data_IF_959720556961
#
_entry.id   IF_959720556961
#
_cell.length_a   1.000
_cell.length_b   1.000
_cell.length_c   1.000
_cell.angle_alpha   90.00
_cell.angle_beta   90.00
_cell.angle_gamma   90.00
#
_symmetry.space_group_name_H-M   'P 1'
#
loop_
_entity.id
_entity.type
_entity.pdbx_description
1 polymer ?
#
# COMPACT_ATOMS: atom_id res chain seq x y z
N UNK A 1 -12.45 5.62 -47.73
CA UNK A 1 -13.85 5.77 -47.34
C UNK A 1 -14.68 4.67 -46.36
N UNK A 2 -13.85 4.48 -44.94
CA UNK A 2 -13.99 3.21 -43.88
C UNK A 2 -15.73 3.82 -43.28
N UNK A 3 -16.27 2.50 -43.64
CA UNK A 3 -17.68 2.59 -42.94
C UNK A 3 -17.64 2.81 -41.45
N UNK A 4 -17.91 4.49 -41.29
CA UNK A 4 -17.87 4.40 -39.91
C UNK A 4 -19.54 3.79 -39.30
N UNK A 5 -19.32 2.48 -38.87
CA UNK A 5 -20.51 1.82 -38.61
C UNK A 5 -20.51 2.40 -36.70
N UNK A 6 -21.15 3.06 -36.68
CA UNK A 6 -21.91 3.95 -35.27
C UNK A 6 -21.91 2.76 -34.55
N UNK A 7 -20.77 2.60 -33.23
CA UNK A 7 -21.39 1.66 -32.30
C UNK A 7 -22.71 1.68 -31.50
N UNK A 8 -23.34 0.59 -31.62
CA UNK A 8 -24.73 0.18 -30.93
C UNK A 8 -25.06 -0.22 -29.70
N UNK A 9 -23.75 -0.13 -28.52
CA UNK A 9 -23.70 -0.70 -27.64
C UNK A 9 -22.28 0.01 -27.09
N UNK A 10 -22.65 0.47 -25.45
CA UNK A 10 -21.82 1.12 -24.61
C UNK A 10 -20.55 -0.13 -24.86
N UNK A 11 -20.13 -1.03 -24.76
CA UNK A 11 -19.59 -2.20 -24.96
C UNK A 11 -18.89 -2.11 -26.67
N UNK A 12 -19.62 -2.36 -27.54
CA UNK A 12 -18.86 -2.21 -28.34
C UNK A 12 -18.06 -0.82 -29.04
N UNK A 13 -18.52 0.13 -28.66
CA UNK A 13 -17.91 1.94 -28.43
C UNK A 13 -16.56 1.28 -27.59
N UNK A 14 -16.50 0.70 -26.37
CA UNK A 14 -15.41 0.73 -25.74
C UNK A 14 -14.19 -0.54 -26.09
N UNK A 15 -14.93 -1.52 -26.84
CA UNK A 15 -14.15 -2.80 -28.00
C UNK A 15 -13.17 -1.67 -29.20
N UNK A 16 -14.28 -0.70 -29.75
CA UNK A 16 -13.45 -0.07 -30.82
C UNK A 16 -12.24 0.81 -30.00
N UNK A 17 -12.45 1.52 -29.02
CA UNK A 17 -11.84 2.74 -28.26
C UNK A 17 -10.16 1.99 -27.79
N UNK A 18 -10.61 0.43 -27.44
CA UNK A 18 -9.74 -0.50 -27.15
C UNK A 18 -9.09 -0.88 -28.16
N UNK A 19 -9.57 -1.12 -29.50
CA UNK A 19 -8.40 -1.33 -30.74
C UNK A 19 -7.79 -0.31 -31.53
N UNK A 20 -9.03 0.98 -31.26
CA UNK A 20 -7.92 2.11 -31.51
C UNK A 20 -7.11 2.29 -30.95
N UNK A 21 -6.45 2.20 -29.63
CA UNK A 21 -5.43 2.53 -28.42
C UNK A 21 -4.24 1.64 -28.73
N UNK A 22 -4.34 0.57 -29.71
CA UNK A 22 -3.33 -0.95 -29.38
C UNK A 22 -1.91 0.23 -29.83
N UNK A 23 -0.92 -0.25 -28.77
CA UNK A 23 0.14 0.23 -28.79
C UNK A 23 0.66 1.33 -27.67
N UNK A 24 -0.53 1.69 -27.31
CA UNK A 24 -0.21 2.95 -26.28
C UNK A 24 0.48 1.98 -24.52
N UNK A 25 0.55 2.79 -23.20
CA UNK A 25 0.66 2.38 -22.17
C UNK A 25 -0.68 2.08 -21.45
N UNK A 26 -0.19 0.54 -20.55
CA UNK A 26 -1.74 0.00 -20.29
C UNK A 26 -2.38 0.90 -19.83
N UNK A 27 -1.57 2.00 -18.60
CA UNK A 27 -2.46 3.18 -17.65
C UNK A 27 -3.51 4.07 -18.75
N UNK A 28 -3.15 4.08 -19.91
CA UNK A 28 -3.28 5.16 -20.78
C UNK A 28 -4.69 4.44 -21.51
N UNK A 29 -4.72 2.99 -21.50
CA UNK A 29 -5.58 2.52 -22.19
C UNK A 29 -7.01 2.32 -21.26
N UNK A 30 -6.54 2.22 -20.08
CA UNK A 30 -7.58 1.70 -18.66
C UNK A 30 -7.70 3.16 -18.63
N UNK A 31 -7.17 4.25 -18.68
CA UNK A 31 -8.22 5.81 -17.63
C UNK A 31 -9.03 6.01 -19.58
N UNK A 32 -8.60 5.69 -20.54
CA UNK A 32 -9.31 6.10 -21.66
C UNK A 32 -10.88 5.33 -21.73
N UNK A 33 -10.61 4.48 -21.19
CA UNK A 33 -11.78 3.17 -21.24
C UNK A 33 -12.57 3.90 -20.22
N UNK A 34 -12.39 4.00 -19.02
CA UNK A 34 -13.08 4.04 -17.74
C UNK A 34 -13.74 5.16 -18.02
N UNK A 35 -13.10 6.40 -18.33
CA UNK A 35 -13.55 7.88 -18.55
C UNK A 35 -14.75 7.77 -19.76
N UNK A 36 -14.30 6.63 -20.67
CA UNK A 36 -15.57 6.75 -21.76
C UNK A 36 -16.62 5.66 -21.24
N UNK A 37 -16.89 4.76 -20.38
CA UNK A 37 -17.55 4.24 -19.90
C UNK A 37 -18.58 4.94 -18.83
N UNK A 38 -17.75 5.71 -18.26
CA UNK A 38 -18.74 6.81 -16.92
C UNK A 38 -19.48 7.67 -17.88
N UNK A 39 -18.78 8.27 -18.88
CA UNK A 39 -19.42 9.00 -19.66
C UNK A 39 -20.70 8.42 -20.29
N UNK A 40 -20.29 7.75 -20.94
CA UNK A 40 -21.74 6.92 -21.49
C UNK A 40 -22.68 6.48 -20.78
N UNK A 41 -22.42 5.57 -20.08
CA UNK A 41 -23.32 5.00 -18.99
C UNK A 41 -24.28 6.74 -18.01
N UNK A 42 -23.83 7.41 -17.73
CA UNK A 42 -24.49 8.47 -16.89
C UNK A 42 -25.10 9.25 -18.27
N UNK A 43 -24.68 9.34 -19.76
CA UNK A 43 -25.51 9.84 -20.47
C UNK A 43 -26.83 8.99 -20.75
N UNK A 44 -26.89 7.49 -20.61
CA UNK A 44 -27.70 6.52 -20.44
C UNK A 44 -28.38 6.64 -19.41
N UNK A 45 -28.62 7.03 -18.09
CA UNK A 45 -29.20 7.24 -16.77
C UNK A 45 -29.65 8.63 -17.04
N UNK A 46 -29.30 9.73 -17.74
CA UNK A 46 -29.74 11.14 -17.66
C UNK A 46 -31.39 11.09 -18.84
N UNK A 47 -31.06 10.17 -20.19
CA UNK A 47 -32.47 9.81 -20.82
C UNK A 47 -33.08 8.21 -20.80
N UNK A 48 -33.70 8.11 -19.91
CA UNK A 48 -34.24 6.87 -19.53
C UNK A 48 -35.93 6.83 -20.43
N UNK A 49 -35.91 7.73 -20.74
CA UNK A 49 -37.16 7.67 -21.66
C UNK A 49 -36.62 7.61 -23.17
N UNK A 50 -34.75 7.85 -23.76
CA UNK A 50 -34.93 7.35 -25.35
C UNK A 50 -34.06 6.14 -25.79
N UNK A 51 -34.38 5.47 -26.52
CA UNK A 51 -33.75 4.52 -26.75
C UNK A 51 -31.89 4.22 -26.63
N UNK A 52 -31.30 2.91 -26.84
CA UNK A 52 -30.22 3.55 -26.02
C UNK A 52 -29.39 3.85 -27.09
N UNK A 53 -29.39 3.00 -28.72
CA UNK A 53 -29.01 3.69 -29.39
C UNK A 53 -29.03 4.98 -30.50
N UNK A 54 -30.23 5.91 -29.71
CA UNK A 54 -30.12 7.10 -29.97
C UNK A 54 -29.43 7.86 -28.99
N UNK A 55 -29.21 7.76 -28.10
CA UNK A 55 -28.81 8.28 -26.83
C UNK A 55 -27.34 8.60 -26.99
N UNK A 56 -26.47 6.97 -27.56
CA UNK A 56 -25.60 7.01 -28.02
C UNK A 56 -24.72 7.49 -28.82
N UNK A 57 -26.06 7.47 -29.77
CA UNK A 57 -25.55 8.75 -31.41
C UNK A 57 -25.34 9.58 -31.03
N UNK A 58 -26.49 10.49 -30.06
CA UNK A 58 -26.34 11.62 -29.44
C UNK A 58 -25.13 12.04 -28.95
N UNK A 59 -24.80 11.37 -28.03
CA UNK A 59 -23.46 11.19 -27.25
C UNK A 59 -22.32 11.11 -27.67
N UNK A 60 -22.30 10.38 -28.94
CA UNK A 60 -20.96 9.96 -29.89
C UNK A 60 -20.64 11.22 -30.56
N UNK A 61 -22.07 12.08 -31.14
CA UNK A 61 -21.30 13.11 -31.46
C UNK A 61 -21.12 14.29 -30.92
N UNK A 62 -21.45 14.47 -29.32
CA UNK A 62 -21.17 15.14 -28.87
C UNK A 62 -19.54 14.94 -28.17
N UNK A 63 -18.99 13.69 -27.45
CA UNK A 63 -17.99 13.21 -26.65
C UNK A 63 -16.63 13.24 -27.89
N UNK A 64 -16.98 12.49 -29.26
CA UNK A 64 -16.35 12.39 -30.08
C UNK A 64 -16.27 10.98 -30.35
N UNK A 65 -15.66 10.01 -31.58
CA UNK A 65 -15.72 8.65 -31.71
C UNK A 65 -14.75 8.23 -31.31
N UNK A 66 -14.51 6.80 -31.41
CA UNK A 66 -13.92 5.63 -30.59
C UNK A 66 -12.00 6.08 -31.26
N UNK A 67 -11.92 6.34 -32.72
CA UNK A 67 -10.86 6.79 -33.10
C UNK A 67 -10.24 8.60 -32.60
N UNK A 68 -11.14 9.38 -32.52
CA UNK A 68 -10.83 10.67 -32.31
C UNK A 68 -10.56 10.96 -30.57
N UNK A 69 -11.39 9.80 -29.74
CA UNK A 69 -11.00 10.22 -28.40
C UNK A 69 -9.56 9.66 -27.99
N UNK A 70 -8.98 8.30 -28.98
CA UNK A 70 -8.22 7.61 -28.82
C UNK A 70 -6.84 8.96 -29.56
N UNK A 71 -7.27 9.63 -30.49
CA UNK A 71 -6.37 10.80 -30.65
C UNK A 71 -5.78 11.43 -29.81
N UNK A 72 -6.57 12.39 -29.23
CA UNK A 72 -6.74 12.85 -28.23
C UNK A 72 -5.69 12.43 -26.73
N UNK A 73 -6.28 11.48 -26.76
CA UNK A 73 -5.08 10.54 -25.45
C UNK A 73 -3.83 9.89 -25.84
N UNK A 74 -3.27 10.09 -27.25
CA UNK A 74 -2.17 9.94 -27.87
C UNK A 74 -1.36 11.49 -27.53
N UNK A 75 -1.98 12.77 -27.85
CA UNK A 75 -2.04 14.02 -28.26
C UNK A 75 -1.49 14.34 -26.28
N UNK A 76 -1.88 14.30 -25.57
CA UNK A 76 -1.66 14.25 -24.26
C UNK A 76 -0.65 13.81 -23.58
N UNK A 77 -0.26 12.05 -24.12
CA UNK A 77 0.83 11.31 -23.32
C UNK A 77 1.82 12.06 -24.29
N UNK A 78 1.97 12.45 -25.64
CA UNK A 78 2.76 13.05 -26.57
C UNK A 78 3.45 14.28 -25.74
N UNK A 79 2.08 15.07 -25.51
CA UNK A 79 2.92 16.67 -25.03
C UNK A 79 3.17 16.02 -23.01
N UNK A 80 2.97 15.46 -22.45
CA UNK A 80 3.37 14.84 -21.06
C UNK A 80 4.92 14.40 -21.43
N UNK A 81 5.05 13.90 -22.35
CA UNK A 81 6.54 13.29 -22.90
C UNK A 81 7.34 14.75 -23.03
N UNK A 82 7.02 15.59 -23.63
CA UNK A 82 7.99 16.98 -23.55
C UNK A 82 9.32 16.78 -24.60
N UNK A 83 9.84 18.13 -24.98
CA UNK A 83 10.54 17.74 -26.12
C UNK A 83 12.10 17.36 -25.93
N UNK A 84 12.24 17.96 -24.41
CA UNK A 84 13.07 17.06 -23.53
C UNK A 84 12.87 16.13 -23.14
N UNK A 85 13.40 14.56 -23.34
CA UNK A 85 13.72 13.36 -23.20
C UNK A 85 13.91 13.76 -21.13
N UNK A 86 13.72 12.40 -20.21
CA UNK A 86 14.10 12.86 -18.85
C UNK A 86 15.25 13.58 -18.50
N UNK A 87 14.42 15.01 -18.00
CA UNK A 87 15.65 15.84 -17.90
C UNK A 87 17.03 15.47 -17.33
N UNK A 88 18.17 15.97 -17.18
CA UNK A 88 19.56 15.29 -16.77
C UNK A 88 19.30 15.53 -15.23
N UNK A 89 18.50 16.56 -14.51
CA UNK A 89 18.45 16.40 -13.43
C UNK A 89 17.67 14.99 -12.62
N UNK A 90 16.73 14.44 -13.44
CA UNK A 90 16.04 13.26 -13.29
C UNK A 90 16.97 12.32 -12.97
N UNK A 91 18.13 12.37 -13.81
CA UNK A 91 19.45 11.33 -14.35
C UNK A 91 20.34 11.58 -13.02
N UNK A 92 20.58 12.09 -12.94
CA UNK A 92 21.52 12.49 -11.49
C UNK A 92 20.88 12.12 -10.54
N UNK A 93 19.34 12.82 -9.99
CA UNK A 93 19.02 12.21 -8.99
C UNK A 93 19.18 10.78 -9.12
N UNK A 94 19.20 9.91 -10.03
CA UNK A 94 19.41 8.59 -9.74
C UNK A 94 20.59 7.82 -10.36
N UNK A 95 21.56 9.03 -10.16
CA UNK A 95 22.92 8.53 -9.84
C UNK A 95 23.56 8.58 -8.70
N UNK A 96 23.47 10.13 -7.82
CA UNK A 96 23.92 9.74 -6.63
C UNK A 96 22.68 9.61 -5.38
N UNK A 97 21.17 9.19 -5.64
CA UNK A 97 20.29 8.82 -4.80
C UNK A 97 19.87 7.79 -4.92
N UNK A 98 20.86 6.54 -4.64
CA UNK A 98 20.28 5.69 -4.55
C UNK A 98 20.21 5.12 -2.89
N UNK A 99 21.15 4.96 -2.56
CA UNK A 99 21.74 4.42 -1.07
C UNK A 99 21.40 5.70 -0.04
N UNK A 100 22.05 7.00 -0.22
CA UNK A 100 22.41 8.14 0.70
C UNK A 100 20.83 9.28 0.69
N UNK A 101 19.86 8.68 -0.15
CA UNK A 101 18.63 9.47 -0.70
C UNK A 101 17.34 9.00 0.63
N UNK A 102 17.43 8.13 1.04
CA UNK A 102 17.03 7.62 1.71
C UNK A 102 17.11 8.49 3.51
N UNK A 103 17.99 9.31 3.96
CA UNK A 103 18.17 9.79 4.34
C UNK A 103 17.36 11.32 4.55
N UNK A 104 17.48 11.61 3.00
CA UNK A 104 16.02 12.61 2.24
C UNK A 104 14.86 12.73 1.81
N UNK A 105 14.62 11.72 2.33
CA UNK A 105 13.16 10.95 1.97
C UNK A 105 12.34 10.25 3.21
N UNK A 106 11.11 11.52 3.66
CA UNK A 106 10.40 11.30 4.29
C UNK A 106 9.88 10.31 3.95
N UNK A 107 9.88 9.51 3.68
CA UNK A 107 8.89 8.18 3.02
C UNK A 107 9.69 7.18 4.12
N UNK A 108 11.03 7.35 3.95
CA UNK A 108 12.24 5.76 4.99
C UNK A 108 11.95 6.41 6.38
N UNK A 109 11.14 7.18 6.97
CA UNK A 109 11.43 7.78 8.22
C UNK A 109 9.85 6.90 8.46
N UNK A 110 8.63 7.21 7.73
CA UNK A 110 7.40 7.23 8.19
C UNK A 110 7.48 5.30 7.72
N UNK A 111 7.91 4.68 6.78
CA UNK A 111 8.00 3.68 6.77
C UNK A 111 8.72 2.58 7.92
N UNK A 112 9.80 3.53 8.43
CA UNK A 112 10.42 2.84 9.61
C UNK A 112 9.49 2.78 11.23
N UNK A 113 9.06 4.06 11.07
CA UNK A 113 7.72 4.09 12.17
C UNK A 113 7.02 3.07 12.15
N UNK A 114 6.42 2.66 10.69
CA UNK A 114 5.22 1.42 10.58
C UNK A 114 6.00 0.15 11.10
N UNK A 115 7.00 0.26 10.86
CA UNK A 115 7.37 -1.15 10.90
C UNK A 115 7.65 -0.97 12.57
N UNK A 116 7.90 0.02 13.19
CA UNK A 116 7.96 -0.02 14.75
C UNK A 116 6.53 -0.23 15.07
N UNK A 117 5.48 0.02 14.55
CA UNK A 117 4.40 0.56 15.41
C UNK A 117 3.54 -1.37 14.70
N UNK A 118 4.01 -1.57 13.78
CA UNK A 118 3.54 -3.01 13.38
C UNK A 118 3.57 -4.38 14.08
N UNK A 119 4.04 -3.96 15.25
CA UNK A 119 4.37 -5.22 16.46
C UNK A 119 2.74 -4.88 17.00
N UNK A 120 2.69 -3.70 17.59
CA UNK A 120 1.48 -3.43 18.60
C UNK A 120 0.43 -3.73 17.57
N UNK A 121 -0.21 -3.20 16.69
CA UNK A 121 -1.15 -3.08 15.45
C UNK A 121 -1.42 -4.58 15.10
N UNK A 122 0.09 -5.70 15.04
CA UNK A 122 -0.20 -7.05 14.99
C UNK A 122 -0.73 -7.67 16.20
N UNK A 123 -0.18 -7.11 16.94
CA UNK A 123 -0.73 -7.94 18.63
C UNK A 123 -2.42 -7.84 18.76
N UNK A 124 -2.30 -6.30 18.46
CA UNK A 124 -4.11 -5.62 18.90
C UNK A 124 -4.87 -6.42 17.54
N UNK A 125 -4.52 -6.60 16.14
CA UNK A 125 -5.21 -6.77 15.33
C UNK A 125 -5.82 -8.96 15.56
N UNK A 126 -4.44 -8.94 15.59
CA UNK A 126 -4.73 -11.02 16.19
C UNK A 126 -5.10 -11.11 17.15
N UNK A 127 -4.95 -10.60 18.36
CA UNK A 127 -5.82 -10.28 19.24
C UNK A 127 -7.69 -10.57 19.51
N UNK A 128 -7.37 -9.57 18.56
CA UNK A 128 -9.09 -8.94 18.63
C UNK A 128 -9.80 -9.91 17.45
N UNK A 129 -9.09 -10.48 16.43
CA UNK A 129 -9.38 -11.25 15.28
C UNK A 129 -9.98 -13.08 16.16
N UNK A 130 -9.06 -13.28 17.04
CA UNK A 130 -9.22 -14.69 18.09
C UNK A 130 -10.35 -14.65 19.02
N UNK A 131 -10.31 -13.61 19.93
CA UNK A 131 -11.15 -13.57 20.50
C UNK A 131 -12.14 -13.19 20.06
N UNK A 132 -12.67 -12.12 19.53
CA UNK A 132 -13.93 -12.10 18.48
C UNK A 132 -14.82 -13.57 17.75
N UNK A 133 -13.63 -14.05 17.36
CA UNK A 133 -14.55 -15.29 16.75
C UNK A 133 -14.54 -16.42 17.37
N UNK A 134 -14.04 -16.45 18.85
CA UNK A 134 -13.67 -17.65 20.10
C UNK A 134 -14.81 -16.84 20.89
N UNK A 135 -15.63 -16.03 20.78
CA UNK A 135 -16.81 -15.37 21.35
C UNK A 135 -17.85 -15.52 20.87
N UNK A 136 -17.56 -15.26 19.15
CA UNK A 136 -18.83 -15.38 18.15
C UNK A 136 -19.55 -16.36 17.99
N UNK A 137 -18.46 -17.51 18.35
CA UNK A 137 -18.49 -18.69 17.78
C UNK A 137 -18.74 -19.75 19.25
N UNK A 138 -18.57 -19.09 20.69
CA UNK A 138 -18.99 -19.44 21.87
C UNK A 138 -20.48 -19.29 22.15
N UNK A 139 -20.64 -17.71 21.65
CA UNK A 139 -21.89 -17.23 22.10
C UNK A 139 -23.06 -18.06 21.14
N UNK A 140 -22.65 -18.38 19.94
CA UNK A 140 -23.78 -19.09 18.70
C UNK A 140 -25.10 -19.91 19.54
N UNK A 141 -24.13 -20.72 20.55
CA UNK A 141 -25.19 -21.43 21.42
C UNK A 141 -26.67 -20.28 22.14
N UNK A 142 -26.49 -19.20 22.10
CA UNK A 142 -27.28 -18.04 23.08
C UNK A 142 -27.60 -17.65 21.88
N UNK A 143 -28.88 -17.13 21.63
CA UNK A 143 -29.60 -16.19 20.87
C UNK A 143 -28.61 -14.68 20.63
N UNK A 144 -28.01 -14.31 21.66
CA UNK A 144 -26.78 -13.34 21.50
C UNK A 144 -25.53 -13.29 20.89
N UNK A 145 -25.48 -14.41 20.71
CA UNK A 145 -24.17 -14.61 19.74
C UNK A 145 -24.26 -14.32 17.83
N UNK A 146 -25.64 -14.00 17.69
CA UNK A 146 -26.06 -13.19 16.35
C UNK A 146 -25.57 -11.87 16.21
N UNK A 147 -26.00 -10.92 17.12
CA UNK A 147 -25.63 -9.55 17.49
C UNK A 147 -23.95 -9.46 17.52
N UNK A 148 -23.87 -10.51 18.56
CA UNK A 148 -22.18 -10.26 18.84
C UNK A 148 -21.01 -10.53 17.71
N UNK A 149 -21.59 -11.67 16.62
CA UNK A 149 -21.01 -11.65 15.60
C UNK A 149 -20.84 -11.09 14.42
N UNK A 150 -21.82 -10.19 14.20
CA UNK A 150 -22.45 -9.11 13.41
C UNK A 150 -21.36 -7.80 14.07
N UNK A 151 -21.56 -7.38 15.45
CA UNK A 151 -20.82 -6.27 15.69
C UNK A 151 -18.89 -6.94 15.46
N UNK A 152 -18.93 -7.98 15.63
CA UNK A 152 -17.58 -8.50 15.38
C UNK A 152 -17.11 -8.30 14.15
N UNK A 153 -17.94 -9.10 13.39
CA UNK A 153 -17.55 -8.46 11.71
C UNK A 153 -17.82 -6.99 10.96
N UNK A 154 -18.56 -6.04 11.93
CA UNK A 154 -18.79 -4.64 11.81
C UNK A 154 -17.40 -4.07 11.74
N UNK A 155 -17.21 -4.45 12.87
CA UNK A 155 -15.64 -3.56 13.44
C UNK A 155 -14.28 -4.19 12.94
N UNK A 156 -14.38 -5.67 12.74
CA UNK A 156 -13.01 -6.11 11.63
C UNK A 156 -12.99 -5.59 10.15
N UNK A 157 -14.48 -4.76 9.68
CA UNK A 157 -14.05 -3.84 8.63
C UNK A 157 -14.01 -2.14 8.92
N UNK A 158 -13.89 -1.53 10.24
CA UNK A 158 -13.37 -0.51 10.71
C UNK A 158 -12.13 -0.57 10.67
N UNK A 159 -11.37 -1.48 11.59
CA UNK A 159 -10.44 -1.97 11.86
C UNK A 159 -9.61 -1.92 10.21
N UNK A 160 -10.04 -2.98 9.28
CA UNK A 160 -9.18 -3.11 8.13
C UNK A 160 -8.89 -1.29 7.01
N UNK A 161 -10.38 -0.14 7.27
CA UNK A 161 -10.31 0.84 7.38
C UNK A 161 -8.98 1.63 7.66
N UNK A 162 -8.93 1.09 9.02
CA UNK A 162 -8.11 2.19 9.58
C UNK A 162 -6.40 1.41 9.48
N UNK A 163 -6.58 0.42 9.22
CA UNK A 163 -4.84 -0.30 8.21
C UNK A 163 -4.76 0.51 7.04
N UNK A 164 -5.76 0.68 6.36
CA UNK A 164 -5.07 1.17 5.36
C UNK A 164 -5.01 2.74 5.34
N UNK A 165 -5.48 2.99 6.43
CA UNK A 165 -5.13 4.67 6.48
C UNK A 165 -3.64 4.63 6.86
N UNK A 166 -3.78 3.79 8.24
CA UNK A 166 -1.92 3.99 8.67
C UNK A 166 -1.22 3.82 7.63
N UNK A 167 -1.20 2.49 6.29
CA UNK A 167 -0.25 2.33 5.22
C UNK A 167 -0.44 3.69 4.37
N UNK A 168 -1.56 3.91 4.11
CA UNK A 168 -1.63 5.42 3.08
C UNK A 168 -0.95 6.26 3.93
N UNK A 169 -0.86 7.00 4.79
CA UNK A 169 -0.42 8.10 5.60
C UNK A 169 1.16 7.60 5.93
N UNK A 170 1.45 6.35 6.56
CA UNK A 170 2.99 6.41 6.41
C UNK A 170 3.87 6.06 5.50
N UNK A 171 3.33 4.93 4.52
CA UNK A 171 3.82 4.73 3.38
C UNK A 171 3.50 5.50 2.09
N UNK A 172 2.79 6.28 2.25
CA UNK A 172 2.74 7.43 1.11
C UNK A 172 1.94 6.05 -0.33
N UNK A 173 1.11 5.28 0.10
CA UNK A 173 1.00 4.11 -0.96
C UNK A 173 -0.40 5.02 -1.23
N UNK A 174 -0.72 5.21 -2.53
CA UNK A 174 -1.95 5.66 -2.79
C UNK A 174 -3.05 4.73 -2.81
N UNK A 175 -3.60 4.45 -2.27
CA UNK A 175 -4.46 3.40 -1.41
C UNK A 175 -5.87 3.81 -2.02
N UNK A 176 -6.93 3.04 -2.99
CA UNK A 176 -7.96 3.87 -3.82
C UNK A 176 -9.23 3.98 -2.41
N UNK A 177 -9.51 5.56 -2.75
CA UNK A 177 -10.06 6.14 -1.53
C UNK A 177 -11.58 5.70 -1.52
N UNK A 178 -12.08 4.28 -2.36
CA UNK A 178 -13.44 4.10 -2.34
C UNK A 178 -13.51 2.37 -1.71
N UNK A 179 -14.44 2.75 -0.71
CA UNK A 179 -15.15 1.31 -0.45
C UNK A 179 -16.07 0.78 -1.49
N UNK A 180 -16.26 -0.27 -2.06
CA UNK A 180 -17.03 -0.88 -3.06
C UNK A 180 -18.08 -0.75 -2.08
N UNK A 181 -19.35 -0.31 -3.60
CA UNK A 181 -20.56 -0.18 -3.00
C UNK A 181 -21.81 -0.22 -2.02
N UNK A 182 -22.19 0.89 -1.57
CA UNK A 182 -23.06 1.01 -0.66
C UNK A 182 -24.07 -0.64 -0.85
N UNK A 183 -23.87 -1.05 0.05
CA UNK A 183 -25.16 -2.83 0.08
C UNK A 183 -26.44 -2.28 -0.31
N UNK A 184 -26.68 -2.92 -1.57
CA UNK A 184 -28.29 -2.65 -1.94
C UNK A 184 -29.80 -2.15 -0.67
N UNK A 185 -30.24 -1.15 -1.22
CA UNK A 185 -31.11 -0.96 0.13
C UNK A 185 -32.29 -1.26 0.28
N UNK A 186 -32.28 -2.31 -0.47
CA UNK A 186 -33.28 -2.93 -0.63
C UNK A 186 -33.61 -4.80 -0.20
N UNK A 187 -31.94 -5.09 0.52
CA UNK A 187 -32.28 -6.79 1.21
C UNK A 187 -32.61 -6.95 2.63
N UNK A 188 -33.57 -7.10 2.58
CA UNK A 188 -34.22 -8.05 3.55
C UNK A 188 -32.82 -8.08 5.01
N UNK A 189 -33.27 -7.92 6.09
CA UNK A 189 -32.64 -8.38 7.25
C UNK A 189 -31.23 -9.73 7.08
N UNK A 190 -32.18 -11.14 6.80
CA UNK A 190 -31.66 -11.79 7.25
C UNK A 190 -30.71 -12.30 5.65
N UNK A 191 -31.25 -11.69 4.74
CA UNK A 191 -30.45 -11.52 3.65
C UNK A 191 -28.64 -10.87 4.04
N UNK A 192 -28.94 -9.70 4.57
CA UNK A 192 -28.16 -8.49 4.83
C UNK A 192 -26.91 -9.33 5.81
N UNK A 193 -27.70 -10.15 6.55
CA UNK A 193 -26.35 -11.10 7.76
C UNK A 193 -25.90 -12.22 6.57
N UNK A 194 -26.69 -13.17 5.49
CA UNK A 194 -26.17 -13.74 4.62
C UNK A 194 -25.27 -13.32 3.77
N UNK A 195 -25.15 -12.39 3.40
CA UNK A 195 -24.35 -11.48 2.55
C UNK A 195 -23.16 -11.10 3.29
N UNK A 196 -23.32 -10.76 4.57
CA UNK A 196 -22.16 -10.18 5.27
C UNK A 196 -21.17 -11.78 5.72
N UNK A 197 -21.80 -12.43 6.00
CA UNK A 197 -21.05 -14.18 6.18
C UNK A 197 -20.66 -14.57 5.39
N UNK A 198 -21.05 -14.77 4.03
CA UNK A 198 -20.75 -15.25 2.72
C UNK A 198 -20.07 -14.21 1.98
N UNK A 199 -19.37 -13.18 2.29
CA UNK A 199 -18.56 -12.13 2.08
C UNK A 199 -17.03 -12.78 2.25
N UNK A 200 -16.48 -12.76 1.42
CA UNK A 200 -14.75 -13.35 1.30
C UNK A 200 -14.22 -12.17 1.48
N UNK A 201 -14.37 -10.98 1.27
CA UNK A 201 -13.60 -10.07 2.12
C UNK A 201 -13.33 -9.87 3.99
N UNK A 202 -14.61 -10.33 4.02
CA UNK A 202 -14.67 -10.13 5.51
C UNK A 202 -13.43 -11.87 6.36
N UNK A 203 -13.31 -12.61 5.17
CA UNK A 203 -12.26 -13.60 5.52
C UNK A 203 -11.19 -13.28 5.42
N UNK A 204 -10.91 -12.54 4.19
CA UNK A 204 -9.34 -12.04 3.74
C UNK A 204 -8.47 -11.19 4.65
N UNK A 205 -9.88 -10.07 5.41
CA UNK A 205 -9.16 -9.33 6.25
C UNK A 205 -9.12 -10.03 7.56
N UNK A 206 -9.71 -10.28 7.53
CA UNK A 206 -9.28 -11.45 9.29
C UNK A 206 -7.92 -12.41 8.98
N UNK A 207 -8.02 -13.06 7.94
CA UNK A 207 -6.58 -13.94 7.79
C UNK A 207 -5.51 -12.77 7.50
N UNK A 208 -5.50 -11.64 6.79
CA UNK A 208 -4.38 -10.23 6.95
C UNK A 208 -3.93 -9.85 8.47
N UNK A 209 -4.90 -9.64 8.93
CA UNK A 209 -4.98 -9.50 10.72
C UNK A 209 -4.38 -9.91 11.39
N UNK A 210 -4.42 -11.64 10.92
CA UNK A 210 -4.08 -13.00 11.86
C UNK A 210 -2.48 -12.93 11.29
N UNK A 211 -2.04 -12.66 9.66
CA UNK A 211 -0.33 -12.69 9.38
C UNK A 211 -0.04 -11.23 9.78
N UNK A 212 -0.47 -10.40 10.09
CA UNK A 212 -0.37 -9.35 10.53
C UNK A 212 1.07 -9.12 11.88
N UNK A 213 0.52 -10.02 12.54
CA UNK A 213 1.17 -10.15 13.86
C UNK A 213 2.84 -10.96 13.37
N UNK A 214 2.87 -11.98 12.68
CA UNK A 214 3.97 -12.28 11.96
C UNK A 214 4.78 -11.37 10.90
N UNK A 215 3.99 -10.82 10.59
CA UNK A 215 5.16 -9.72 9.92
C UNK A 215 5.41 -8.53 10.70
N UNK A 216 4.30 -7.89 11.44
CA UNK A 216 4.56 -7.11 12.88
C UNK A 216 6.26 -7.56 13.35
N UNK A 217 6.09 -9.22 14.03
CA UNK A 217 7.20 -9.50 14.64
C UNK A 217 9.03 -8.86 13.71
N UNK A 218 8.82 -9.76 12.56
CA UNK A 218 9.87 -9.33 11.48
C UNK A 218 9.85 -7.87 11.04
N UNK A 219 9.26 -7.26 10.89
CA UNK A 219 9.27 -5.76 10.85
C UNK A 219 10.04 -4.97 11.71
N UNK A 220 9.64 -5.47 12.91
CA UNK A 220 10.03 -4.45 14.76
C UNK A 220 11.58 -5.02 14.49
N UNK A 221 11.44 -6.33 14.44
CA UNK A 221 13.19 -6.82 14.55
C UNK A 221 13.92 -6.71 13.67
N UNK A 222 13.82 -6.55 12.32
CA UNK A 222 14.47 -5.93 11.60
C UNK A 222 14.68 -4.21 11.69
N UNK A 223 14.00 -3.60 12.25
CA UNK A 223 13.99 -1.95 12.51
C UNK A 223 14.37 -2.18 13.41
N UNK A 224 14.45 -2.86 14.39
CA UNK A 224 14.72 -2.77 16.29
C UNK A 224 16.80 -2.99 16.49
N UNK A 225 17.05 -4.34 15.51
CA UNK A 225 18.28 -4.60 15.25
C UNK A 225 19.19 -3.87 14.69
N UNK A 226 18.47 -3.68 13.19
CA UNK A 226 19.27 -2.61 12.77
C UNK A 226 19.11 -0.76 13.17
N UNK A 227 18.69 -0.60 14.04
CA UNK A 227 18.37 0.97 14.87
C UNK A 227 19.36 0.56 16.26
N UNK A 228 19.42 -0.17 16.77
CA UNK A 228 20.25 -0.83 17.70
C UNK A 228 21.79 -0.88 17.19
N UNK A 229 22.36 -1.87 16.29
CA UNK A 229 23.53 -2.27 15.73
C UNK A 229 23.84 -0.24 15.47
N UNK A 230 23.31 0.28 14.92
CA UNK A 230 23.70 1.89 14.12
C UNK A 230 23.85 2.43 15.62
N UNK A 231 23.03 2.47 16.26
CA UNK A 231 23.33 3.40 17.61
C UNK A 231 24.39 3.16 18.27
N UNK A 232 24.62 1.62 18.48
CA UNK A 232 26.08 1.20 19.16
C UNK A 232 27.16 1.09 18.59
N UNK A 233 27.10 1.31 17.28
CA UNK A 233 28.27 1.66 16.58
C UNK A 233 28.95 3.10 16.43
N UNK A 234 27.48 4.23 16.64
CA UNK A 234 27.94 5.64 16.54
C UNK A 234 28.50 5.86 17.97
N UNK A 235 27.43 5.75 18.65
CA UNK A 235 28.13 6.36 20.05
C UNK A 235 28.55 5.32 20.76
N UNK A 236 28.97 4.18 20.80
CA UNK A 236 30.47 3.47 21.57
C UNK A 236 31.56 3.60 21.70
N UNK A 237 32.25 4.69 20.57
CA UNK A 237 32.86 5.68 20.92
C UNK A 237 33.37 6.59 22.10
N UNK A 238 31.97 7.23 21.78
CA UNK A 238 31.24 8.06 22.79
C UNK A 238 31.57 7.55 24.49
N UNK A 239 31.45 6.25 24.37
CA UNK A 239 31.15 6.26 25.38
C UNK A 239 31.97 5.19 26.16
N UNK A 240 33.24 4.83 25.52
CA UNK A 240 34.49 4.50 26.05
C UNK A 240 35.17 6.17 26.41
N UNK A 241 35.10 7.03 25.63
CA UNK A 241 35.61 8.53 25.62
C UNK A 241 35.24 8.94 26.99
N UNK A 242 34.07 8.78 27.31
CA UNK A 242 33.92 9.30 28.44
C UNK A 242 33.43 8.48 30.06
N UNK A 243 34.55 7.43 29.67
CA UNK A 243 34.60 6.09 30.64
C UNK A 243 33.66 5.51 31.47
N UNK A 244 32.14 5.87 30.52
CA UNK A 244 31.36 5.03 30.55
C UNK A 244 31.21 3.49 30.30
N UNK A 245 32.10 3.45 29.81
CA UNK A 245 32.53 1.85 29.08
C UNK A 245 32.47 0.74 29.80
N UNK A 246 32.82 1.47 31.37
CA UNK A 246 33.15 0.22 32.49
C UNK A 246 31.89 -0.06 33.10
N UNK A 247 30.77 0.07 32.90
CA UNK A 247 29.20 -0.07 32.96
C UNK A 247 29.10 -0.90 32.08
N UNK A 248 29.47 -1.41 30.76
CA UNK A 248 28.93 -2.02 30.00
C UNK A 248 30.05 -3.21 30.14
N UNK A 249 31.51 -3.10 30.65
CA UNK A 249 32.26 -4.83 31.21
C UNK A 249 31.28 -6.11 31.69
N UNK A 250 31.00 -6.92 31.06
CA UNK A 250 30.53 -8.00 31.52
C UNK A 250 31.79 -8.45 32.41
N UNK A 251 31.93 -8.66 33.86
CA UNK A 251 32.78 -9.45 34.39
C UNK A 251 33.15 -10.93 33.84
N UNK A 252 34.46 -11.24 33.37
CA UNK A 252 35.11 -12.27 33.81
C UNK A 252 34.82 -13.76 32.47
N UNK A 253 35.15 -13.54 31.49
CA UNK A 253 36.09 -14.32 30.45
C UNK A 253 37.18 -14.40 29.60
N UNK A 254 37.55 -15.16 29.76
CA UNK A 254 39.26 -14.84 28.91
C UNK A 254 39.06 -14.21 27.18
N UNK A 255 38.00 -14.71 26.49
CA UNK A 255 37.36 -14.26 25.59
C UNK A 255 36.87 -12.56 25.42
N UNK A 256 36.42 -12.57 26.08
CA UNK A 256 36.09 -11.21 26.89
C UNK A 256 37.16 -9.85 26.75
N UNK A 257 38.19 -10.48 27.56
CA UNK A 257 39.38 -9.59 27.23
C UNK A 257 40.12 -9.01 25.81
N UNK A 258 39.94 -10.28 25.30
CA UNK A 258 40.21 -10.19 23.27
C UNK A 258 38.96 -8.72 22.71
N UNK A 259 38.09 -9.21 23.26
CA UNK A 259 36.99 -8.14 22.42
C UNK A 259 37.21 -6.75 23.29
N UNK A 260 37.66 -6.54 24.92
CA UNK A 260 37.60 -5.31 25.05
C UNK A 260 39.37 -4.72 24.44
N UNK A 261 40.17 -5.42 24.40
CA UNK A 261 41.43 -5.06 23.32
C UNK A 261 40.99 -4.59 22.00
N UNK A 262 40.64 -5.13 21.52
CA UNK A 262 39.63 -4.97 20.01
C UNK A 262 39.16 -3.64 20.18
N UNK A 263 37.92 -3.30 21.01
CA UNK A 263 37.44 -2.15 21.02
C UNK A 263 38.05 -1.11 21.55
N UNK A 264 39.19 -1.45 22.46
CA UNK A 264 39.91 -0.50 22.39
C UNK A 264 41.11 0.63 21.82
N UNK A 265 40.71 -0.41 20.41
CA UNK A 265 41.85 0.16 19.30
C UNK A 265 41.53 1.53 18.99
N UNK A 266 42.42 2.39 18.71
CA UNK A 266 41.89 3.79 18.41
C UNK A 266 41.41 3.56 16.96
N UNK A 267 41.82 2.49 16.12
CA UNK A 267 41.76 2.80 15.01
C UNK A 267 39.99 2.03 14.58
N UNK A 268 39.62 1.01 15.38
CA UNK A 268 38.30 0.70 15.70
C UNK A 268 37.55 1.26 15.64
N UNK A 269 37.67 2.68 16.80
CA UNK A 269 36.72 3.53 17.34
C UNK A 269 36.44 4.55 16.49
N UNK A 270 37.46 4.63 15.23
CA UNK A 270 37.18 5.41 14.50
C UNK A 270 36.34 5.28 13.15
N UNK A 271 36.33 3.48 12.89
CA UNK A 271 35.96 2.96 12.10
C UNK A 271 34.46 2.41 12.38
N UNK A 272 34.27 2.76 13.40
CA UNK A 272 32.96 2.16 14.32
C UNK A 272 32.12 3.30 14.04
N UNK A 273 32.21 4.67 13.99
CA UNK A 273 31.70 5.48 13.07
C UNK A 273 30.78 5.39 11.97
N UNK A 274 31.45 5.80 11.02
CA UNK A 274 31.17 5.12 9.39
C UNK A 274 30.53 4.36 9.37
N UNK A 275 30.85 3.41 10.25
CA UNK A 275 30.40 1.78 9.86
C UNK A 275 28.86 2.05 10.86
N UNK A 276 28.97 2.77 11.55
CA UNK A 276 27.10 2.73 12.04
C UNK A 276 26.31 3.55 11.48
N UNK A 277 27.27 4.89 11.00
CA UNK A 277 26.37 5.46 9.32
C UNK A 277 26.26 5.00 8.64
N UNK A 278 26.90 4.16 7.75
CA UNK A 278 26.34 2.89 6.73
C UNK A 278 25.48 2.07 7.50
N UNK A 279 25.24 1.23 8.47
CA UNK A 279 24.32 0.27 8.92
C UNK A 279 22.67 1.49 9.37
N UNK A 280 22.69 2.57 9.77
CA UNK A 280 21.74 3.26 9.80
C UNK A 280 21.28 3.50 8.24
N UNK A 281 21.71 3.92 7.49
CA UNK A 281 21.50 4.22 6.16
C UNK A 281 21.23 2.64 5.60
N UNK A 282 21.28 1.74 5.79
CA UNK A 282 21.73 0.63 5.60
C UNK A 282 19.74 0.11 6.09
N UNK A 283 20.03 0.33 7.28
CA UNK A 283 18.62 0.11 7.62
C UNK A 283 17.00 1.32 7.67
N UNK A 284 17.68 2.25 6.78
CA UNK A 284 16.53 3.34 6.58
C UNK A 284 16.14 2.90 5.06
N UNK A 285 17.32 2.74 4.17
CA UNK A 285 17.07 1.82 2.87
C UNK A 285 15.88 0.58 2.96
N UNK A 286 16.46 -0.28 3.78
CA UNK A 286 15.56 -1.66 4.24
C UNK A 286 14.14 -1.08 4.57
N UNK A 287 13.88 -0.26 5.45
CA UNK A 287 12.83 -0.07 5.76
C UNK A 287 11.57 0.90 4.59
N UNK A 288 11.90 1.43 3.92
CA UNK A 288 11.73 2.00 2.70
C UNK A 288 11.42 1.12 1.39
N UNK A 289 12.08 0.58 1.23
CA UNK A 289 12.32 -1.58 0.59
C UNK A 289 10.84 -2.04 1.30
N UNK A 290 10.94 -2.58 2.25
CA UNK A 290 9.84 -3.14 3.25
C UNK A 290 8.30 -2.47 3.13
N UNK A 291 8.57 -0.87 3.64
CA UNK A 291 7.01 -0.01 3.39
C UNK A 291 6.60 -0.28 1.91
N UNK A 292 7.59 -0.06 1.08
CA UNK A 292 6.86 -0.52 -0.64
C UNK A 292 6.50 -1.67 -0.65
N UNK A 293 7.09 -2.57 -0.99
CA UNK A 293 6.84 -3.82 -0.40
C UNK A 293 5.55 -4.53 -0.07
N UNK A 294 5.11 -4.01 1.41
CA UNK A 294 4.06 -4.77 2.26
C UNK A 294 2.76 -3.14 1.45
N UNK A 295 3.19 -2.36 1.57
CA UNK A 295 2.24 -1.38 0.57
C UNK A 295 1.59 -2.12 -0.59
N UNK A 296 2.27 -2.75 -1.28
CA UNK A 296 1.78 -3.12 -2.73
C UNK A 296 1.29 -4.53 -2.20
N UNK A 297 1.50 -5.01 -1.37
CA UNK A 297 0.90 -6.77 -0.61
C UNK A 297 -0.52 -5.88 -0.28
N UNK A 298 -0.43 -5.03 0.89
CA UNK A 298 -1.78 -4.46 1.22
C UNK A 298 -2.96 -4.17 0.10
N UNK A 299 -1.85 -3.21 -0.81
CA UNK A 299 -2.79 -2.99 -1.96
C UNK A 299 -3.73 -4.16 -2.33
N UNK A 300 -2.93 -5.36 -3.09
CA UNK A 300 -3.65 -6.59 -3.55
C UNK A 300 -4.24 -7.06 -2.61
N UNK A 301 -4.32 -6.88 -1.85
CA UNK A 301 -5.23 -7.66 -0.37
C UNK A 301 -6.81 -6.96 -0.02
N UNK A 302 -5.95 -5.72 0.20
CA UNK A 302 -7.92 -4.79 0.31
C UNK A 302 -8.18 -4.11 -0.86
N UNK A 303 -7.56 -3.91 -2.16
CA UNK A 303 -8.55 -3.45 -3.23
C UNK A 303 -8.87 -4.33 -4.00
N UNK A 304 -8.82 -6.07 -4.33
CA UNK A 304 -9.45 -7.01 -4.89
C UNK A 304 -10.53 -7.16 -4.06
N UNK A 305 -11.05 -7.02 -2.58
CA UNK A 305 -12.24 -6.59 -1.89
C UNK A 305 -13.25 -6.27 -2.60
#
# INVERSE_FOLDING_TARGET
>A
MTNHTTPLSVEAYLEALKAALVGEPRAVIQDALSDAEEHLRAALQQHPEKSQEAVLAETIAAYGTPEEVAEEYRQLESAQKGPFGETTAAREKQRFGGFFAAVADPRAYGALLYMLLSLATGIFYFTWVVTGLSLSFGLMILIIGVPVALLFLASVRVLAHVEGRIVETLLGVRMPRRLPVKPDTELTFWSRIKAMLSDPRTWTAMLYMVLHLALGIIYFTIAVTGLALAVSLIFGPLTQLLGLGDFFHADGHAELYAMDTFFDNPVVLLLMIPLGVLSLLATLNLAKLIGTLHGRFAEKVLVRL
#
